data_IF_554493460413
#
_entry.id   IF_554493460413
#
_cell.length_a   1.000
_cell.length_b   1.000
_cell.length_c   1.000
_cell.angle_alpha   90.00
_cell.angle_beta   90.00
_cell.angle_gamma   90.00
#
_symmetry.space_group_name_H-M   'P 1'
#
loop_
_entity.id
_entity.type
_entity.pdbx_description
1 polymer ?
#
# COMPACT_ATOMS: atom_id res chain seq x y z
N UNK A 1 -38.64 10.83 -12.19
CA UNK A 1 -38.83 11.24 -10.90
C UNK A 1 -40.20 9.91 -10.61
N UNK A 2 -41.02 9.76 -11.71
CA UNK A 2 -42.04 9.33 -11.15
C UNK A 2 -42.29 7.76 -11.79
N UNK A 3 -41.32 6.85 -12.58
CA UNK A 3 -41.42 5.39 -12.67
C UNK A 3 -40.87 4.68 -11.62
N UNK A 4 -40.29 4.90 -10.52
CA UNK A 4 -40.09 3.52 -9.48
C UNK A 4 -40.74 3.21 -8.79
N UNK A 5 -42.18 4.35 -8.40
CA UNK A 5 -43.13 3.80 -7.28
C UNK A 5 -44.11 2.90 -7.84
N UNK A 6 -44.13 2.41 -9.73
CA UNK A 6 -44.92 1.37 -10.27
C UNK A 6 -44.70 -0.01 -9.50
N UNK A 7 -43.31 -0.14 -8.39
CA UNK A 7 -42.82 -1.35 -8.60
C UNK A 7 -43.56 -1.97 -6.85
N UNK A 8 -44.56 -1.80 -6.52
CA UNK A 8 -44.71 -1.75 -5.16
C UNK A 8 -46.10 -2.95 -5.26
N UNK A 9 -46.03 -3.60 -6.20
CA UNK A 9 -47.10 -4.55 -6.20
C UNK A 9 -46.90 -5.37 -4.53
N UNK A 10 -47.91 -5.78 -3.78
CA UNK A 10 -47.67 -6.58 -2.49
C UNK A 10 -46.79 -7.78 -2.75
N UNK A 11 -45.27 -7.96 -2.54
CA UNK A 11 -44.42 -9.02 -2.03
C UNK A 11 -45.32 -9.29 -0.89
N UNK A 12 -46.14 -10.34 -1.05
CA UNK A 12 -46.39 -11.29 0.14
C UNK A 12 -45.45 -12.08 0.69
N UNK A 13 -44.28 -11.81 1.75
CA UNK A 13 -43.57 -12.71 2.47
C UNK A 13 -42.36 -12.83 1.99
N UNK A 14 -41.86 -11.44 2.01
CA UNK A 14 -40.25 -10.80 2.25
C UNK A 14 -39.37 -11.47 3.70
N UNK A 15 -38.88 -11.75 3.81
CA UNK A 15 -38.39 -12.22 5.02
C UNK A 15 -37.51 -11.32 5.61
N UNK A 16 -36.75 -10.86 6.58
CA UNK A 16 -36.74 -9.37 6.95
C UNK A 16 -35.03 -8.92 6.46
N UNK A 17 -34.40 -10.25 6.39
CA UNK A 17 -33.34 -9.89 5.48
C UNK A 17 -33.05 -9.26 4.57
N UNK A 18 -34.45 -10.25 3.30
CA UNK A 18 -34.58 -9.53 2.24
C UNK A 18 -34.95 -8.07 1.92
N UNK A 19 -35.71 -7.55 3.30
CA UNK A 19 -35.84 -6.33 3.38
C UNK A 19 -35.14 -5.28 3.68
N UNK A 20 -33.92 -5.80 4.64
CA UNK A 20 -32.86 -5.39 4.95
C UNK A 20 -32.06 -5.25 3.90
N UNK A 21 -31.59 -5.87 3.15
CA UNK A 21 -30.66 -5.80 2.00
C UNK A 21 -31.08 -4.89 0.91
N UNK A 22 -32.68 -4.92 0.45
CA UNK A 22 -33.43 -4.27 -0.58
C UNK A 22 -33.31 -2.59 0.19
N UNK A 23 -33.15 -2.24 1.55
CA UNK A 23 -33.12 -1.33 2.00
C UNK A 23 -31.80 -0.66 2.38
N UNK A 24 -30.63 -1.49 2.14
CA UNK A 24 -29.52 -1.45 1.94
C UNK A 24 -29.00 -0.68 0.60
N UNK A 25 -29.54 -1.19 -0.18
CA UNK A 25 -29.09 -1.31 -1.90
C UNK A 25 -29.79 0.50 -2.10
N UNK A 26 -30.99 0.55 -1.86
CA UNK A 26 -31.74 1.31 -2.26
C UNK A 26 -30.76 2.86 -1.58
N UNK A 27 -30.27 3.18 0.04
CA UNK A 27 -29.66 3.77 1.03
C UNK A 27 -28.35 3.79 -0.18
N UNK A 28 -27.49 2.94 -0.38
CA UNK A 28 -26.11 2.82 -1.32
C UNK A 28 -26.30 3.92 -2.54
N UNK A 29 -27.57 3.18 -3.14
CA UNK A 29 -27.87 3.46 -4.61
C UNK A 29 -27.67 5.48 -4.40
N UNK A 30 -29.18 5.59 -3.52
CA UNK A 30 -29.37 6.89 -3.40
C UNK A 30 -28.21 7.69 -3.17
N UNK A 31 -26.90 7.63 -2.17
CA UNK A 31 -25.90 8.18 -1.64
C UNK A 31 -25.26 8.43 -2.35
N UNK A 32 -24.52 6.95 -3.50
CA UNK A 32 -24.20 7.39 -4.75
C UNK A 32 -24.52 8.52 -5.60
N UNK A 33 -26.02 8.21 -6.05
CA UNK A 33 -26.30 9.28 -6.98
C UNK A 33 -26.31 10.71 -6.46
N UNK A 34 -26.54 10.54 -5.40
CA UNK A 34 -26.48 12.33 -4.99
C UNK A 34 -25.05 12.91 -4.37
N UNK A 35 -24.23 12.02 -3.47
CA UNK A 35 -23.46 12.03 -3.34
C UNK A 35 -21.71 11.93 -3.52
N UNK A 36 -21.64 11.09 -5.29
CA UNK A 36 -21.12 10.73 -6.01
C UNK A 36 -20.81 9.55 -5.17
N UNK A 37 -19.71 8.57 -5.69
CA UNK A 37 -18.62 7.75 -5.26
C UNK A 37 -17.38 8.59 -4.72
N UNK A 38 -17.37 8.11 -3.38
CA UNK A 38 -16.31 8.81 -2.75
C UNK A 38 -14.58 8.08 -3.45
N UNK A 39 -14.34 9.43 -4.41
CA UNK A 39 -13.39 9.22 -5.40
C UNK A 39 -12.18 8.88 -4.16
N UNK A 40 -11.91 8.02 -3.62
CA UNK A 40 -10.75 8.10 -2.50
C UNK A 40 -9.25 7.95 -3.57
N UNK A 41 -9.28 9.89 -3.89
CA UNK A 41 -7.47 10.49 -4.22
C UNK A 41 -7.09 10.12 -2.42
N UNK A 42 -6.53 9.35 -2.17
CA UNK A 42 -5.19 9.24 -1.14
C UNK A 42 -4.35 9.77 -2.01
N UNK A 43 -4.07 11.21 -1.77
CA UNK A 43 -2.80 12.04 -2.13
C UNK A 43 -2.05 11.03 -1.40
N UNK A 44 -1.57 10.35 -1.19
CA UNK A 44 -0.33 9.29 -1.27
C UNK A 44 1.38 10.28 -1.06
N UNK A 45 2.11 9.64 -0.42
CA UNK A 45 3.03 10.02 -0.81
C UNK A 45 3.98 9.79 -1.80
N UNK A 46 3.19 8.67 -2.58
CA UNK A 46 4.14 7.78 -3.89
C UNK A 46 3.10 8.42 -5.03
N UNK A 47 4.27 8.87 -5.65
CA UNK A 47 3.86 9.57 -7.16
C UNK A 47 4.72 8.66 -7.99
N UNK A 48 3.37 8.15 -9.32
CA UNK A 48 4.02 6.85 -10.18
C UNK A 48 4.96 7.66 -10.94
N UNK A 49 5.10 8.55 -11.31
CA UNK A 49 5.90 9.34 -12.22
C UNK A 49 7.04 9.58 -11.67
N UNK A 50 7.61 9.62 -10.40
CA UNK A 50 9.25 9.55 -9.94
C UNK A 50 10.31 9.46 -10.38
N UNK A 51 10.66 9.85 -11.98
CA UNK A 51 11.70 9.65 -12.33
C UNK A 51 12.80 8.45 -11.83
N UNK A 52 13.44 9.38 -10.57
CA UNK A 52 14.19 8.84 -9.66
C UNK A 52 13.53 7.89 -9.13
N UNK A 53 12.58 7.33 -8.73
CA UNK A 53 12.33 5.93 -8.30
C UNK A 53 11.95 5.27 -9.31
N UNK A 54 11.52 5.72 -10.27
CA UNK A 54 11.60 4.46 -11.44
C UNK A 54 12.98 4.12 -12.01
N UNK A 55 14.05 5.04 -11.81
CA UNK A 55 15.40 4.62 -12.33
C UNK A 55 15.93 3.39 -11.11
N UNK A 56 15.43 4.07 -9.84
CA UNK A 56 16.41 2.79 -9.24
C UNK A 56 15.54 1.91 -9.11
N UNK A 57 13.91 1.31 -9.08
CA UNK A 57 13.77 0.33 -9.66
C UNK A 57 14.15 -0.43 -10.49
N UNK A 58 14.20 0.21 -11.99
CA UNK A 58 15.29 -0.22 -12.86
C UNK A 58 16.10 -0.75 -12.55
N UNK A 59 17.15 -0.46 -11.49
CA UNK A 59 18.27 -1.06 -11.59
C UNK A 59 18.03 -2.19 -10.10
N UNK A 60 17.19 -2.12 -9.14
CA UNK A 60 17.02 -2.79 -8.45
C UNK A 60 16.58 -4.11 -9.18
N UNK A 61 15.04 -4.74 -9.71
CA UNK A 61 14.74 -5.26 -10.49
C UNK A 61 15.40 -6.33 -11.53
N UNK A 62 16.40 -5.69 -12.02
CA UNK A 62 16.72 -6.88 -12.97
C UNK A 62 18.10 -7.39 -12.13
N UNK A 63 18.97 -6.66 -10.89
CA UNK A 63 19.77 -7.51 -9.77
C UNK A 63 19.49 -8.36 -9.12
N UNK A 64 17.70 -8.22 -8.58
CA UNK A 64 16.98 -9.06 -7.69
C UNK A 64 16.68 -10.22 -9.05
N UNK A 65 16.08 -10.18 -9.98
CA UNK A 65 16.05 -11.23 -10.82
C UNK A 65 17.54 -12.08 -11.52
N UNK A 66 18.94 -11.70 -11.68
CA UNK A 66 20.06 -12.57 -11.44
C UNK A 66 19.94 -13.38 -10.62
N UNK A 67 19.36 -12.67 -9.24
CA UNK A 67 19.83 -13.42 -7.71
C UNK A 67 18.65 -14.60 -7.41
N UNK A 68 17.50 -14.34 -8.33
CA UNK A 68 16.56 -15.46 -8.41
C UNK A 68 16.74 -16.90 -9.25
N UNK A 69 17.73 -16.04 -10.53
CA UNK A 69 17.67 -17.24 -11.53
C UNK A 69 18.93 -17.65 -11.70
N UNK A 70 20.41 -17.49 -11.14
CA UNK A 70 21.47 -17.69 -11.32
C UNK A 70 22.11 -18.32 -10.31
N UNK A 71 22.75 -18.84 -9.61
CA UNK A 71 23.78 -19.58 -8.49
C UNK A 71 24.03 -17.98 -8.00
N UNK A 72 23.19 -17.42 -6.92
CA UNK A 72 23.35 -16.36 -5.88
C UNK A 72 25.38 -15.92 -5.81
N UNK A 73 26.29 -15.01 -6.23
CA UNK A 73 27.39 -14.71 -6.00
C UNK A 73 27.18 -13.61 -4.17
N UNK A 74 28.28 -13.86 -3.98
CA UNK A 74 28.74 -12.75 -3.17
C UNK A 74 28.43 -11.01 -3.89
N UNK A 75 28.72 -11.62 -5.13
CA UNK A 75 29.04 -9.88 -5.63
C UNK A 75 27.61 -9.58 -6.20
N UNK A 76 26.73 -9.88 -6.91
CA UNK A 76 25.22 -10.19 -6.92
C UNK A 76 24.49 -9.86 -6.06
N UNK A 77 24.52 -10.67 -4.83
CA UNK A 77 23.84 -10.04 -3.52
C UNK A 77 24.00 -9.14 -3.00
N UNK A 78 25.27 -8.66 -2.83
CA UNK A 78 25.86 -6.83 -2.66
C UNK A 78 25.11 -6.26 -3.28
N UNK A 79 25.36 -6.08 -5.03
CA UNK A 79 24.85 -5.40 -5.47
C UNK A 79 23.34 -4.86 -5.51
N UNK A 80 23.00 -6.25 -5.20
CA UNK A 80 20.97 -6.36 -5.45
C UNK A 80 21.18 -5.93 -3.46
N UNK A 81 21.35 -5.96 -2.99
CA UNK A 81 20.94 -5.12 -1.65
C UNK A 81 21.44 -3.83 -1.52
N UNK A 82 22.24 -3.64 -2.00
CA UNK A 82 22.50 -1.39 -2.82
C UNK A 82 21.71 -1.28 -2.77
N UNK A 83 20.98 -1.70 -4.23
CA UNK A 83 20.24 -1.39 -5.17
C UNK A 83 18.80 -1.79 -4.24
N UNK A 84 18.73 -2.44 -3.36
CA UNK A 84 17.30 -2.44 -2.21
C UNK A 84 17.76 -1.00 -1.41
N UNK A 85 18.97 -1.03 -0.95
CA UNK A 85 19.27 0.40 -0.19
C UNK A 85 18.81 2.08 -0.47
N UNK A 86 19.49 1.87 -1.65
CA UNK A 86 19.08 2.99 -2.22
C UNK A 86 17.70 3.44 -2.80
N UNK A 87 16.76 1.91 -2.91
CA UNK A 87 15.50 2.45 -3.18
C UNK A 87 15.08 3.03 -2.05
N UNK A 88 15.04 1.70 -0.61
CA UNK A 88 14.09 2.47 0.53
C UNK A 88 14.87 3.97 1.00
N UNK A 89 16.04 4.10 0.48
CA UNK A 89 16.34 5.68 1.05
C UNK A 89 15.52 6.65 0.35
N UNK A 90 14.88 6.46 -1.09
CA UNK A 90 14.33 7.35 -1.35
C UNK A 90 12.94 7.76 -1.68
N UNK A 91 12.16 6.25 -0.86
CA UNK A 91 10.96 5.77 -0.83
C UNK A 91 10.50 6.90 0.90
N UNK A 92 11.56 6.26 1.87
CA UNK A 92 12.07 6.77 2.77
C UNK A 92 11.52 8.55 3.39
N UNK A 93 12.82 9.29 2.35
CA UNK A 93 12.69 10.73 2.01
C UNK A 93 11.27 11.32 1.61
N UNK A 94 10.61 10.49 0.64
CA UNK A 94 9.34 10.53 0.00
C UNK A 94 8.26 11.27 0.85
N UNK A 95 8.06 10.06 1.81
CA UNK A 95 7.51 10.05 2.67
C UNK A 95 7.71 10.84 3.65
N UNK A 96 8.81 10.83 4.23
CA UNK A 96 9.38 12.32 5.41
C UNK A 96 8.86 13.61 4.90
N UNK A 97 8.89 14.21 3.66
CA UNK A 97 8.50 15.21 3.10
C UNK A 97 7.06 15.19 3.11
N UNK A 98 6.40 14.20 2.99
CA UNK A 98 5.06 14.39 2.73
C UNK A 98 4.64 14.55 3.86
N UNK A 99 5.11 14.10 5.07
CA UNK A 99 4.79 13.96 6.53
C UNK A 99 5.10 15.64 7.14
N UNK A 100 6.45 16.41 6.70
CA UNK A 100 6.83 17.24 6.70
C UNK A 100 5.83 18.77 6.12
N UNK A 101 5.18 18.30 5.02
CA UNK A 101 4.02 19.15 4.24
C UNK A 101 2.83 19.19 5.40
N UNK A 102 2.03 17.72 5.86
CA UNK A 102 1.20 17.43 6.14
C UNK A 102 1.07 18.57 7.93
N UNK A 103 2.41 18.96 8.09
CA UNK A 103 2.69 19.59 9.45
C UNK A 103 2.55 18.71 10.82
N UNK A 104 2.48 17.03 10.46
CA UNK A 104 2.72 16.08 11.04
C UNK A 104 4.04 15.60 11.48
N UNK A 105 4.53 16.41 13.00
CA UNK A 105 5.77 15.91 13.14
C UNK A 105 5.80 14.84 13.01
N UNK A 106 7.03 14.43 12.57
CA UNK A 106 6.96 12.43 12.44
C UNK A 106 6.88 11.50 13.75
N UNK A 107 5.91 10.88 13.59
CA UNK A 107 5.67 10.03 15.07
C UNK A 107 6.65 8.86 14.89
N UNK A 108 7.56 8.86 15.91
CA UNK A 108 8.46 8.11 15.72
C UNK A 108 8.01 6.45 15.89
N UNK A 109 6.88 6.08 16.55
CA UNK A 109 6.34 4.59 16.39
C UNK A 109 5.47 4.04 14.59
N UNK A 110 6.26 5.32 13.65
CA UNK A 110 5.60 4.57 12.16
C UNK A 110 7.48 4.22 11.82
N UNK A 111 8.69 4.12 12.43
CA UNK A 111 9.89 4.33 12.50
C UNK A 111 10.14 2.92 12.83
N UNK A 112 9.38 2.18 13.65
CA UNK A 112 10.14 0.88 14.28
C UNK A 112 8.96 -0.59 13.56
N UNK A 113 7.76 -0.38 12.29
CA UNK A 113 7.69 -0.97 11.50
C UNK A 113 8.57 -1.35 10.34
N UNK A 114 9.49 -0.35 10.31
CA UNK A 114 10.60 -0.80 9.43
C UNK A 114 12.22 -1.40 9.96
N UNK A 115 12.22 -1.10 11.22
CA UNK A 115 13.25 -1.26 12.07
C UNK A 115 13.21 -2.89 12.35
N UNK A 116 12.14 -3.64 12.54
CA UNK A 116 12.09 -4.59 12.45
C UNK A 116 12.65 -5.67 10.74
N UNK A 117 13.21 -5.42 10.36
CA UNK A 117 13.73 -6.50 9.48
C UNK A 117 14.84 -6.72 9.54
N UNK A 118 14.86 -8.28 10.13
CA UNK A 118 15.81 -9.40 10.74
C UNK A 118 16.81 -9.45 9.51
N UNK A 119 16.95 -9.50 8.38
CA UNK A 119 17.99 -9.57 7.58
C UNK A 119 19.08 -8.78 7.33
N UNK A 120 18.92 -7.65 7.97
CA UNK A 120 20.19 -6.74 7.97
C UNK A 120 21.43 -6.59 9.52
N UNK A 121 21.45 -7.50 9.90
CA UNK A 121 22.62 -7.72 11.42
C UNK A 121 23.85 -8.54 10.73
N UNK A 122 24.50 -7.72 9.97
CA UNK A 122 25.84 -7.94 9.81
C UNK A 122 26.92 -7.97 10.38
N UNK A 123 27.11 -8.58 11.39
CA UNK A 123 28.34 -7.97 12.12
C UNK A 123 27.93 -8.83 13.95
N UNK A 124 28.67 -9.59 13.98
CA UNK A 124 28.69 -10.07 15.28
C UNK A 124 28.01 -11.36 16.11
N UNK A 125 27.88 -12.50 15.63
CA UNK A 125 27.71 -13.26 16.96
C UNK A 125 29.09 -13.49 17.37
N UNK A 126 29.63 -13.51 17.90
CA UNK A 126 30.57 -14.20 18.60
C UNK A 126 30.06 -15.01 19.58
N UNK A 127 29.45 -16.42 19.00
CA UNK A 127 29.38 -17.04 20.00
C UNK A 127 29.90 -18.58 20.17
N UNK A 128 31.35 -18.19 20.91
CA UNK A 128 32.21 -19.36 21.45
C UNK A 128 32.36 -19.04 22.93
N UNK A 129 31.74 -19.70 23.64
CA UNK A 129 31.77 -20.57 24.90
C UNK A 129 30.75 -21.23 25.48
N UNK A 130 31.42 -22.94 25.32
CA UNK A 130 31.53 -23.98 26.20
C UNK A 130 32.60 -24.42 26.16
#
# INVERSE_FOLDING_TARGET
>A
MNSALAQWEEKESSTPDEEWAALQQVIYNTASAYLGKPERKLHDWFDPNDQELQTRVSRRNPTHQRVLQTRSTRSTTAACKDACRLLQKRTRALKSDWWSRLGLRQNPRQQTIFAHNPRSSSGDTMWLQR
#
